data_IF_742607594844
#
_entry.id   IF_742607594844
#
_cell.length_a   1.000
_cell.length_b   1.000
_cell.length_c   1.000
_cell.angle_alpha   90.00
_cell.angle_beta   90.00
_cell.angle_gamma   90.00
#
_symmetry.space_group_name_H-M   'P 1'
#
loop_
_entity.id
_entity.type
_entity.pdbx_description
1 polymer ?
#
# COMPACT_ATOMS: atom_id res chain seq x y z
N UNK A 1 1.80 9.98 15.01
CA UNK A 1 2.59 10.15 13.97
C UNK A 1 1.70 10.69 13.25
N UNK A 2 0.85 11.47 13.13
CA UNK A 2 0.21 12.58 12.27
C UNK A 2 0.60 13.82 11.91
N UNK A 3 1.43 14.33 13.22
CA UNK A 3 1.70 15.74 13.35
C UNK A 3 3.35 15.81 12.54
N UNK A 4 3.71 14.61 12.21
CA UNK A 4 5.67 14.56 11.57
C UNK A 4 5.25 14.56 10.01
N UNK A 5 3.87 13.80 9.33
CA UNK A 5 3.61 14.27 7.82
C UNK A 5 3.21 15.30 7.47
N UNK A 6 2.60 16.50 8.37
CA UNK A 6 2.06 17.48 8.10
C UNK A 6 3.50 18.96 7.98
N UNK A 7 4.37 18.36 8.54
CA UNK A 7 5.07 18.88 9.25
C UNK A 7 6.25 19.12 7.56
N UNK A 8 6.92 17.77 7.13
CA UNK A 8 7.38 17.44 6.12
C UNK A 8 7.21 17.82 5.11
N UNK A 9 5.60 18.20 4.56
CA UNK A 9 4.84 18.86 3.77
C UNK A 9 4.93 20.03 3.64
N UNK A 10 5.19 20.98 5.06
CA UNK A 10 5.21 22.28 4.95
C UNK A 10 6.34 22.57 4.49
N UNK A 11 7.37 21.80 5.17
CA UNK A 11 9.04 22.37 4.79
C UNK A 11 9.21 21.79 3.01
N UNK A 12 8.50 21.05 2.67
CA UNK A 12 8.81 20.70 1.60
C UNK A 12 8.12 21.77 0.09
N UNK A 13 6.99 22.40 0.36
CA UNK A 13 6.07 23.04 -0.02
C UNK A 13 7.04 24.52 0.11
N UNK A 14 7.39 24.65 1.35
CA UNK A 14 8.16 26.08 1.48
C UNK A 14 9.49 26.44 0.96
N UNK A 15 10.05 25.14 0.40
CA UNK A 15 11.13 24.65 0.10
C UNK A 15 11.07 25.19 -1.26
N UNK A 16 9.96 24.30 -1.71
CA UNK A 16 9.65 24.87 -3.17
C UNK A 16 9.13 26.01 -3.87
N UNK A 17 8.42 26.69 -3.29
CA UNK A 17 8.04 27.86 -3.14
C UNK A 17 9.01 28.79 -3.38
N UNK A 18 9.94 28.53 -2.16
CA UNK A 18 10.65 29.61 -2.12
C UNK A 18 12.16 29.25 -3.73
N UNK A 19 12.39 28.17 -4.55
CA UNK A 19 12.66 28.10 -5.47
C UNK A 19 11.95 28.81 -6.60
N UNK A 20 11.01 28.27 -6.62
CA UNK A 20 10.25 29.11 -7.54
C UNK A 20 10.23 29.95 -7.91
N UNK A 21 10.01 31.01 -6.06
CA UNK A 21 10.39 32.42 -6.33
C UNK A 21 11.49 32.87 -7.22
N UNK A 22 12.78 32.02 -6.55
CA UNK A 22 14.40 32.52 -6.94
C UNK A 22 14.12 32.16 -8.33
N UNK A 23 13.83 31.07 -9.21
CA UNK A 23 13.37 31.69 -10.42
C UNK A 23 12.73 32.60 -11.16
N UNK A 24 11.43 32.74 -10.25
CA UNK A 24 10.85 33.70 -10.86
C UNK A 24 11.31 35.08 -11.08
N UNK A 25 12.16 35.22 -10.47
CA UNK A 25 13.30 36.85 -10.15
C UNK A 25 14.05 36.83 -11.44
N UNK A 26 14.31 35.51 -12.17
CA UNK A 26 14.83 35.56 -13.50
C UNK A 26 14.23 35.77 -14.46
N UNK A 27 12.83 36.05 -14.86
CA UNK A 27 12.15 37.02 -15.40
C UNK A 27 12.46 38.58 -16.17
N UNK A 28 12.41 38.91 -17.04
CA UNK A 28 13.37 40.07 -17.27
C UNK A 28 12.51 41.43 -16.33
N UNK A 29 11.06 41.34 -16.23
CA UNK A 29 10.87 42.36 -15.18
C UNK A 29 11.50 42.37 -13.87
N UNK A 30 12.06 41.13 -13.37
CA UNK A 30 12.56 41.44 -12.11
C UNK A 30 13.83 41.11 -11.83
N UNK A 31 14.69 41.09 -13.60
CA UNK A 31 16.40 40.43 -13.69
C UNK A 31 16.96 42.21 -13.19
N UNK A 32 16.62 42.97 -12.64
CA UNK A 32 17.42 43.90 -12.22
C UNK A 32 18.17 43.60 -11.05
N UNK A 33 17.37 42.75 -9.39
CA UNK A 33 18.12 42.24 -8.42
C UNK A 33 18.89 40.67 -8.70
N UNK A 34 19.19 40.14 -9.90
CA UNK A 34 19.93 39.07 -9.98
C UNK A 34 21.54 39.67 -10.53
N UNK A 35 21.44 40.53 -11.26
CA UNK A 35 22.67 41.16 -11.50
C UNK A 35 23.49 41.86 -10.98
N UNK A 36 22.90 42.11 -9.21
CA UNK A 36 23.34 42.84 -8.02
C UNK A 36 24.24 41.42 -7.55
N UNK A 37 24.13 40.61 -7.80
CA UNK A 37 24.32 39.12 -6.67
C UNK A 37 25.05 38.47 -7.72
N UNK A 38 25.52 38.59 -8.86
CA UNK A 38 26.43 38.17 -9.90
C UNK A 38 26.46 36.00 -9.48
N UNK A 39 25.52 36.07 -9.96
CA UNK A 39 25.19 34.46 -10.45
C UNK A 39 25.69 33.88 -11.08
N UNK A 40 26.42 33.10 -11.21
CA UNK A 40 26.98 32.18 -12.79
C UNK A 40 25.97 31.43 -13.23
N UNK A 41 26.06 30.91 -14.32
CA UNK A 41 24.99 30.27 -15.21
C UNK A 41 25.28 28.77 -14.55
N UNK A 42 26.42 28.62 -14.16
CA UNK A 42 26.38 27.41 -13.69
C UNK A 42 25.66 26.96 -12.43
N UNK A 43 25.37 27.71 -11.48
CA UNK A 43 24.53 28.18 -10.20
C UNK A 43 23.14 27.70 -10.93
N UNK A 44 22.84 28.21 -12.29
CA UNK A 44 21.14 27.95 -12.94
C UNK A 44 21.07 26.73 -12.90
N UNK A 45 22.25 26.04 -13.60
CA UNK A 45 21.88 24.72 -13.78
C UNK A 45 21.36 23.74 -12.61
N UNK A 46 22.37 23.93 -12.33
CA UNK A 46 22.38 23.34 -10.60
C UNK A 46 21.32 23.55 -9.67
N UNK A 47 20.59 24.98 -9.52
CA UNK A 47 19.32 25.08 -8.96
C UNK A 47 18.24 24.37 -9.91
N UNK A 48 17.75 24.30 -11.40
CA UNK A 48 17.38 23.76 -11.98
C UNK A 48 17.17 21.80 -11.22
N UNK A 49 18.01 21.58 -11.33
CA UNK A 49 18.43 20.38 -11.41
C UNK A 49 18.09 19.95 -9.72
N UNK A 50 18.20 20.81 -9.03
CA UNK A 50 17.49 20.74 -7.46
C UNK A 50 16.32 21.04 -7.64
N UNK A 51 15.78 21.80 -8.02
CA UNK A 51 14.29 22.10 -8.38
C UNK A 51 13.65 20.34 -8.35
N UNK A 52 14.19 20.49 -9.70
CA UNK A 52 13.57 18.84 -10.60
C UNK A 52 13.37 17.50 -9.18
N UNK A 53 14.61 17.59 -8.61
CA UNK A 53 14.71 16.34 -7.70
C UNK A 53 13.69 16.68 -6.92
N UNK A 54 13.64 18.06 -5.78
CA UNK A 54 12.71 18.39 -4.81
C UNK A 54 10.90 18.02 -5.72
N UNK A 55 10.69 18.88 -6.82
CA UNK A 55 9.76 18.63 -7.78
C UNK A 55 9.27 16.45 -7.48
N UNK A 56 10.62 16.08 -8.04
CA UNK A 56 9.55 14.58 -7.76
C UNK A 56 9.71 14.17 -6.15
N UNK A 57 10.75 14.45 -5.58
CA UNK A 57 10.46 14.14 -4.05
C UNK A 57 8.96 14.68 -3.46
N UNK A 58 8.55 15.34 -3.78
CA UNK A 58 7.24 16.52 -3.24
C UNK A 58 6.39 15.36 -3.88
N UNK A 59 6.33 14.99 -5.25
CA UNK A 59 5.01 14.43 -5.73
C UNK A 59 4.77 12.82 -5.52
N UNK A 60 6.00 12.37 -5.56
CA UNK A 60 6.14 10.69 -4.63
C UNK A 60 5.27 10.73 -2.96
N UNK A 61 5.67 11.84 -2.44
CA UNK A 61 5.39 12.42 -0.93
C UNK A 61 3.64 12.34 -1.52
N UNK A 62 3.22 13.33 -2.42
CA UNK A 62 1.39 13.07 -2.74
C UNK A 62 1.01 11.72 -2.87
N UNK A 63 1.71 10.80 -3.84
CA UNK A 63 1.59 9.54 -4.51
C UNK A 63 1.36 8.95 -2.81
N UNK A 64 2.56 9.01 -1.98
CA UNK A 64 2.81 7.62 -0.97
C UNK A 64 2.21 7.74 0.28
N UNK A 65 1.21 9.28 0.38
CA UNK A 65 0.60 10.01 1.17
C UNK A 65 -0.60 8.97 1.99
N UNK A 66 -0.94 8.99 2.97
CA UNK A 66 -2.47 8.26 3.82
C UNK A 66 -3.05 9.35 3.45
N UNK A 67 -3.42 10.24 3.34
CA UNK A 67 -4.62 11.21 2.78
C UNK A 67 -5.12 10.74 1.29
N UNK A 68 -4.29 10.84 0.23
CA UNK A 68 -4.81 10.10 -0.88
C UNK A 68 -5.68 8.76 -0.65
N UNK A 69 -5.10 8.07 0.05
CA UNK A 69 -5.49 6.31 0.10
C UNK A 69 -7.42 6.97 0.79
N UNK A 70 -7.22 7.58 1.73
CA UNK A 70 -8.82 7.89 1.83
C UNK A 70 -9.62 8.90 1.29
N UNK A 71 -8.85 9.65 0.06
CA UNK A 71 -9.86 10.40 -0.75
C UNK A 71 -10.01 10.06 -1.87
N UNK A 72 -9.25 8.87 -2.18
CA UNK A 72 -9.29 7.61 -3.88
C UNK A 72 -10.32 6.83 -2.72
N UNK A 73 -10.67 6.76 -1.95
CA UNK A 73 -12.26 5.73 -0.97
C UNK A 73 -13.11 6.14 -0.89
N UNK A 74 -13.82 7.42 -0.88
CA UNK A 74 -15.05 7.80 -0.76
C UNK A 74 -16.00 7.64 -1.24
N UNK A 75 -16.78 6.73 -0.19
CA UNK A 75 -18.12 6.36 0.24
C UNK A 75 -19.36 7.16 0.61
N UNK A 76 -20.49 6.91 0.13
CA UNK A 76 -21.95 7.59 1.05
C UNK A 76 -21.75 6.36 2.28
N UNK A 77 -22.55 7.20 3.15
CA UNK A 77 -22.95 6.25 4.21
C UNK A 77 -23.30 5.12 4.10
N UNK A 78 -24.07 4.67 3.30
CA UNK A 78 -25.14 3.79 2.61
C UNK A 78 -23.86 3.03 1.85
N UNK A 79 -23.37 3.20 1.43
CA UNK A 79 -21.91 2.59 0.71
C UNK A 79 -21.41 1.45 1.91
N UNK A 80 -20.52 2.71 2.31
CA UNK A 80 -19.76 2.19 3.81
C UNK A 80 -20.36 1.17 4.44
N UNK A 81 -21.82 1.10 4.61
CA UNK A 81 -22.28 -0.02 5.96
C UNK A 81 -22.34 -1.35 4.80
N UNK A 82 -22.88 -0.82 3.10
CA UNK A 82 -22.70 -2.16 2.53
C UNK A 82 -21.58 -2.98 2.41
N UNK A 83 -20.34 -2.47 2.18
CA UNK A 83 -19.29 -2.56 1.99
C UNK A 83 -18.84 -3.16 3.46
N UNK A 84 -18.77 -2.78 4.92
CA UNK A 84 -18.60 -3.44 6.01
C UNK A 84 -19.56 -4.39 6.05
N UNK A 85 -20.69 -4.73 5.64
CA UNK A 85 -21.71 -5.52 5.86
C UNK A 85 -21.23 -6.83 4.73
N UNK A 86 -21.01 -6.41 3.43
CA UNK A 86 -20.15 -7.36 2.40
C UNK A 86 -18.96 -8.51 3.13
N UNK A 87 -17.59 -7.51 3.94
CA UNK A 87 -16.33 -7.67 4.27
C UNK A 87 -16.42 -8.92 5.14
N UNK A 88 -18.08 -8.69 6.60
CA UNK A 88 -18.21 -9.18 7.60
C UNK A 88 -18.48 -10.82 7.22
N UNK A 89 -19.08 -10.55 5.98
CA UNK A 89 -19.63 -12.18 5.10
C UNK A 89 -18.59 -12.70 4.60
N UNK A 90 -17.63 -11.83 3.91
CA UNK A 90 -17.02 -12.13 2.91
C UNK A 90 -16.13 -13.47 3.74
N UNK A 91 -15.77 -14.33 3.00
CA UNK A 91 -14.70 -15.94 3.95
C UNK A 91 -13.31 -15.48 3.72
N UNK A 92 -12.52 -15.63 4.55
CA UNK A 92 -11.18 -15.49 4.83
C UNK A 92 -10.42 -16.22 3.94
N UNK A 93 -9.34 -16.36 3.22
CA UNK A 93 -8.30 -16.83 2.42
C UNK A 93 -6.97 -16.26 2.80
N UNK A 94 -6.73 -17.58 2.75
CA UNK A 94 -4.70 -17.50 3.27
C UNK A 94 -4.60 -18.32 2.05
N UNK A 95 -3.43 -17.70 1.32
CA UNK A 95 -2.47 -17.88 0.52
C UNK A 95 -1.50 -18.50 0.75
N UNK A 96 -0.74 -19.22 -0.01
CA UNK A 96 1.11 -20.27 0.30
C UNK A 96 1.42 -19.55 -1.13
N UNK A 97 2.70 -19.28 -1.21
CA UNK A 97 3.65 -19.01 -2.36
C UNK A 97 5.03 -19.80 -1.61
N UNK A 98 5.39 -20.40 -2.43
CA UNK A 98 6.61 -21.36 -2.23
C UNK A 98 7.19 -20.48 -3.69
N UNK A 99 8.71 -20.17 -3.52
CA UNK A 99 9.70 -19.99 -4.49
C UNK A 99 11.25 -21.07 -3.86
N UNK A 100 11.40 -21.54 -4.93
CA UNK A 100 12.78 -22.61 -5.18
C UNK A 100 13.47 -21.71 -5.54
N UNK A 101 14.93 -21.56 -5.26
CA UNK A 101 16.32 -21.29 -5.46
C UNK A 101 17.61 -21.47 -5.31
N UNK A 102 18.17 -21.45 -5.89
CA UNK A 102 19.43 -21.31 -5.21
C UNK A 102 20.49 -20.35 -6.20
N UNK A 103 21.98 -20.22 -5.38
CA UNK A 103 23.09 -19.69 -5.98
C UNK A 103 23.92 -20.10 -6.60
N UNK A 104 24.04 -19.45 -8.06
CA UNK A 104 24.94 -19.46 -9.00
C UNK A 104 26.30 -18.13 -8.53
N UNK A 105 27.56 -19.01 -8.86
CA UNK A 105 28.49 -17.93 -9.20
C UNK A 105 28.83 -17.50 -10.82
N UNK A 106 28.48 -16.08 -10.98
CA UNK A 106 28.58 -15.66 -12.14
C UNK A 106 29.91 -15.13 -11.63
N UNK A 107 30.58 -15.55 -12.80
CA UNK A 107 32.26 -14.87 -12.97
C UNK A 107 32.48 -13.73 -14.19
N UNK A 108 32.66 -12.51 -13.73
CA UNK A 108 32.37 -11.61 -15.10
C UNK A 108 33.76 -10.89 -15.34
N UNK A 109 34.13 -10.98 -15.87
CA UNK A 109 35.69 -10.56 -16.78
C UNK A 109 35.53 -9.37 -17.58
N UNK A 110 35.83 -7.86 -16.75
CA UNK A 110 36.04 -6.65 -17.54
C UNK A 110 37.32 -6.01 -17.82
N UNK A 111 37.68 -5.98 -18.97
CA UNK A 111 38.68 -5.51 -19.91
C UNK A 111 39.06 -3.79 -19.39
N UNK A 112 39.86 -3.43 -18.57
CA UNK A 112 40.12 -2.15 -18.61
C UNK A 112 41.74 -1.64 -18.23
N UNK A 113 42.20 -1.01 -19.72
CA UNK A 113 43.62 -0.16 -19.82
C UNK A 113 44.11 -1.76 -20.38
N UNK A 114 43.73 -2.82 -20.57
CA UNK A 114 44.12 -3.95 -21.70
C UNK A 114 44.86 -5.29 -20.40
N UNK A 115 44.00 -4.76 -19.01
CA UNK A 115 43.94 -5.84 -18.07
C UNK A 115 42.72 -6.30 -17.87
N UNK A 116 42.41 -7.12 -17.43
CA UNK A 116 41.44 -8.49 -17.57
C UNK A 116 41.17 -8.53 -15.62
N UNK A 117 40.03 -7.70 -15.32
CA UNK A 117 39.21 -7.62 -13.72
C UNK A 117 38.67 -8.77 -13.81
N UNK A 118 38.50 -9.77 -12.89
CA UNK A 118 37.79 -10.83 -12.80
C UNK A 118 37.27 -10.50 -11.45
N UNK A 119 35.50 -10.37 -11.43
CA UNK A 119 34.90 -10.59 -10.41
C UNK A 119 33.90 -11.50 -10.23
N UNK A 120 33.59 -12.31 -9.21
CA UNK A 120 32.83 -13.13 -9.06
C UNK A 120 31.50 -12.54 -7.54
N UNK A 121 30.62 -12.87 -8.53
CA UNK A 121 29.17 -12.34 -8.10
C UNK A 121 28.13 -13.78 -7.51
N UNK A 122 27.66 -13.92 -6.45
CA UNK A 122 26.58 -14.73 -6.31
C UNK A 122 25.10 -14.27 -6.59
N UNK A 123 24.68 -14.64 -7.43
CA UNK A 123 23.38 -14.43 -8.64
C UNK A 123 22.61 -15.47 -7.83
N UNK A 124 20.96 -14.86 -7.13
CA UNK A 124 19.51 -15.95 -7.20
C UNK A 124 19.13 -16.24 -8.39
N UNK A 125 19.22 -17.55 -8.67
CA UNK A 125 18.55 -18.22 -10.14
C UNK A 125 17.16 -18.72 -9.22
N UNK A 126 15.90 -18.25 -9.71
CA UNK A 126 14.73 -19.04 -9.20
C UNK A 126 14.41 -19.96 -10.19
N UNK A 127 14.29 -21.15 -9.75
CA UNK A 127 14.10 -22.32 -10.62
C UNK A 127 12.48 -22.64 -10.52
N UNK A 128 11.73 -22.32 -9.68
CA UNK A 128 10.52 -22.76 -9.70
C UNK A 128 9.28 -21.58 -8.49
N UNK A 129 8.27 -21.22 -8.82
CA UNK A 129 6.84 -20.89 -8.03
C UNK A 129 5.98 -21.50 -7.58
N UNK A 130 5.60 -21.67 -6.75
CA UNK A 130 4.06 -22.63 -6.63
C UNK A 130 3.02 -21.90 -5.79
N UNK A 131 2.05 -21.46 -6.16
CA UNK A 131 0.68 -21.36 -5.44
C UNK A 131 0.10 -22.34 -4.63
N UNK A 132 -0.51 -21.89 -3.31
CA UNK A 132 -1.39 -23.22 -2.89
C UNK A 132 -2.53 -22.04 -2.12
N UNK A 133 -3.51 -22.69 -1.67
CA UNK A 133 -4.70 -21.67 -0.59
C UNK A 133 -4.68 -23.00 0.56
N UNK A 134 -4.80 -22.42 1.57
CA UNK A 134 -5.06 -23.58 3.30
C UNK A 134 -6.59 -23.70 2.65
N UNK A 135 -6.74 -24.90 3.18
CA UNK A 135 -8.22 -25.51 2.95
C UNK A 135 -9.03 -25.05 4.58
N UNK A 136 -9.99 -24.21 4.04
CA UNK A 136 -10.69 -23.90 5.59
C UNK A 136 -12.17 -25.09 5.68
N UNK A 137 -12.13 -25.39 6.47
CA UNK A 137 -13.73 -26.43 6.65
C UNK A 137 -14.74 -24.92 6.82
N UNK A 138 -14.41 -24.27 8.23
CA UNK A 138 -15.47 -23.48 8.15
C UNK A 138 -14.66 -22.11 8.84
N UNK A 139 -15.38 -20.69 9.22
CA UNK A 139 -15.17 -19.66 9.96
C UNK A 139 -16.31 -19.19 10.62
N UNK A 140 -15.98 -18.41 11.42
CA UNK A 140 -16.98 -17.60 12.11
C UNK A 140 -16.03 -16.08 12.05
N UNK A 141 -17.23 -14.85 12.16
CA UNK A 141 -16.81 -13.89 12.71
C UNK A 141 -16.83 -13.36 14.12
N UNK A 142 -15.87 -12.64 14.67
CA UNK A 142 -16.04 -12.32 15.66
C UNK A 142 -15.60 -10.67 16.04
N UNK A 143 -15.67 -10.07 14.70
CA UNK A 143 -15.61 -8.80 15.25
C UNK A 143 -16.76 -8.02 15.74
N UNK A 144 -16.32 -7.67 16.98
CA UNK A 144 -17.49 -7.77 18.20
C UNK A 144 -17.46 -5.64 18.32
N UNK A 145 -16.19 -4.68 17.86
CA UNK A 145 -16.23 -3.57 16.97
C UNK A 145 -16.97 -2.81 16.40
N UNK A 146 -17.94 -4.02 15.41
CA UNK A 146 -18.59 -3.15 14.68
C UNK A 146 -20.39 -3.25 14.66
N UNK A 147 -20.49 -4.09 15.95
CA UNK A 147 -21.92 -3.58 16.65
C UNK A 147 -22.17 -2.48 17.42
N UNK A 148 -21.29 -1.40 17.61
CA UNK A 148 -21.38 -0.36 18.15
C UNK A 148 -20.90 0.61 16.90
N UNK A 149 -20.80 0.17 16.03
CA UNK A 149 -21.03 1.32 14.95
C UNK A 149 -22.17 1.71 14.59
N UNK A 150 -22.87 2.39 15.10
CA UNK A 150 -24.18 3.16 14.86
C UNK A 150 -23.80 4.19 13.97
N UNK A 151 -25.21 4.73 13.12
CA UNK A 151 -24.95 5.64 12.25
C UNK A 151 -24.51 7.10 13.10
N UNK A 152 -24.75 6.99 14.13
CA UNK A 152 -24.68 8.43 15.00
C UNK A 152 -23.21 8.48 15.20
N UNK A 153 -22.30 7.60 14.65
CA UNK A 153 -20.32 7.90 15.38
C UNK A 153 -20.02 8.55 13.43
N UNK A 154 -21.04 8.15 12.81
CA UNK A 154 -20.37 8.56 11.11
C UNK A 154 -21.12 9.24 11.28
N UNK A 155 -21.73 10.36 11.43
CA UNK A 155 -22.66 11.65 11.68
C UNK A 155 -21.90 12.62 12.30
N UNK A 156 -21.19 12.78 13.23
CA UNK A 156 -20.29 13.47 14.61
C UNK A 156 -19.36 14.30 13.48
N UNK A 157 -19.05 14.44 12.25
CA UNK A 157 -17.87 14.58 11.41
C UNK A 157 -18.78 14.70 9.92
N UNK A 158 -18.41 15.80 9.20
CA UNK A 158 -18.31 16.14 7.70
C UNK A 158 -18.22 15.15 7.02
N UNK A 159 -16.85 14.06 7.31
CA UNK A 159 -16.05 13.39 7.14
C UNK A 159 -15.78 12.32 7.96
N UNK A 160 -15.71 11.22 7.78
CA UNK A 160 -14.87 10.01 8.92
C UNK A 160 -14.17 9.43 7.81
N UNK A 161 -13.09 9.24 8.44
CA UNK A 161 -11.67 8.00 7.91
C UNK A 161 -12.42 6.65 8.78
N UNK A 162 -12.06 5.78 8.13
CA UNK A 162 -12.26 4.40 8.34
C UNK A 162 -10.76 3.89 8.07
N UNK A 163 -10.41 3.36 9.25
CA UNK A 163 -9.05 2.36 8.83
C UNK A 163 -9.66 0.85 9.53
N UNK A 164 -9.45 -0.40 8.71
CA UNK A 164 -9.73 -1.34 8.75
C UNK A 164 -8.45 -2.03 8.97
N UNK A 165 -8.33 -3.27 10.24
CA UNK A 165 -7.38 -4.35 10.05
C UNK A 165 -8.02 -5.42 9.85
N UNK A 166 -7.57 -6.36 9.03
CA UNK A 166 -8.14 -7.85 9.34
C UNK A 166 -6.70 -8.63 10.26
N UNK A 167 -7.88 -9.42 11.38
CA UNK A 167 -7.25 -10.05 12.39
C UNK A 167 -7.43 -11.98 11.77
N UNK A 168 -6.66 -12.62 11.85
CA UNK A 168 -7.14 -13.91 11.33
C UNK A 168 -6.53 -14.43 13.10
N UNK A 169 -7.85 -15.50 13.47
CA UNK A 169 -7.26 -16.36 14.61
C UNK A 169 -7.60 -17.62 14.05
N UNK A 170 -6.50 -18.53 13.73
CA UNK A 170 -6.09 -20.01 13.32
C UNK A 170 -6.82 -20.98 14.92
N UNK A 171 -8.22 -21.36 15.21
CA UNK A 171 -8.21 -22.65 16.10
C UNK A 171 -7.44 -23.82 15.86
N UNK A 172 -7.84 -24.22 14.58
CA UNK A 172 -6.33 -25.93 14.61
C UNK A 172 -5.77 -25.61 14.49
N UNK A 173 -4.61 -25.44 14.83
CA UNK A 173 -2.98 -24.87 14.71
C UNK A 173 -1.92 -26.33 14.22
N UNK A 174 -2.97 -27.53 14.73
CA UNK A 174 -1.96 -28.62 14.51
C UNK A 174 -2.07 -28.92 12.80
N UNK A 175 -3.48 -28.83 12.48
CA UNK A 175 -4.15 -29.07 11.19
C UNK A 175 -3.13 -28.20 10.32
N UNK A 176 -3.19 -26.83 10.47
CA UNK A 176 -2.76 -25.74 9.83
C UNK A 176 -1.59 -25.89 9.56
N UNK A 177 -0.74 -26.63 10.35
CA UNK A 177 0.94 -26.56 10.23
C UNK A 177 0.85 -27.94 9.14
N UNK A 178 0.35 -28.80 9.78
CA UNK A 178 0.50 -30.40 8.66
C UNK A 178 -0.06 -29.88 7.26
N UNK A 179 -0.85 -29.31 7.12
CA UNK A 179 -1.42 -28.65 5.38
C UNK A 179 0.06 -27.94 4.86
N UNK A 180 0.10 -26.72 5.86
CA UNK A 180 1.63 -26.03 5.51
C UNK A 180 2.88 -26.45 5.34
N UNK A 181 3.05 -27.82 5.93
CA UNK A 181 4.43 -28.43 6.26
C UNK A 181 4.09 -29.38 4.71
N UNK A 182 3.36 -30.09 4.18
CA UNK A 182 3.06 -30.46 3.77
C UNK A 182 2.84 -29.90 1.82
N UNK A 183 2.47 -28.90 2.27
CA UNK A 183 2.28 -28.00 0.77
C UNK A 183 3.72 -27.37 0.34
N UNK A 184 4.74 -27.09 1.67
CA UNK A 184 6.00 -26.80 1.52
C UNK A 184 6.76 -28.03 1.11
N UNK A 185 6.70 -28.91 1.69
CA UNK A 185 7.70 -30.30 1.26
C UNK A 185 7.26 -31.09 0.11
N UNK A 186 5.91 -30.93 -0.32
CA UNK A 186 5.57 -31.22 -1.55
C UNK A 186 6.09 -30.92 -3.25
N UNK A 187 6.40 -29.20 -2.75
CA UNK A 187 6.62 -28.70 -3.65
C UNK A 187 8.32 -27.93 -3.51
N UNK A 188 9.16 -28.74 -2.82
CA UNK A 188 10.45 -28.43 -2.55
C UNK A 188 11.50 -29.33 -3.86
N UNK A 189 11.67 -28.20 -4.68
CA UNK A 189 12.33 -28.93 -5.68
C UNK A 189 14.01 -28.34 -5.48
N UNK A 190 14.45 -27.98 -4.81
CA UNK A 190 15.42 -26.95 -5.22
C UNK A 190 16.27 -26.94 -3.63
N UNK A 191 17.50 -26.53 -3.62
CA UNK A 191 18.13 -26.58 -2.31
C UNK A 191 17.69 -25.48 -1.60
N UNK A 192 17.24 -24.31 -1.65
CA UNK A 192 16.61 -23.22 -0.97
C UNK A 192 15.00 -23.46 -1.33
N UNK A 193 14.54 -23.04 -0.36
CA UNK A 193 12.82 -22.06 -0.58
C UNK A 193 12.54 -21.55 0.28
N UNK A 194 12.27 -19.91 -0.17
CA UNK A 194 11.16 -19.24 0.40
C UNK A 194 9.57 -19.43 0.82
N UNK A 195 9.18 -19.45 1.49
CA UNK A 195 7.54 -19.81 1.87
C UNK A 195 7.30 -18.44 2.52
N UNK A 196 5.99 -17.37 1.61
CA UNK A 196 5.30 -16.53 2.01
C UNK A 196 3.75 -17.05 2.12
N UNK A 197 3.18 -16.40 3.31
CA UNK A 197 1.89 -16.54 3.49
C UNK A 197 1.34 -14.92 3.54
N UNK A 198 0.29 -15.22 2.67
CA UNK A 198 -0.67 -13.99 2.94
C UNK A 198 -1.90 -14.42 3.24
N UNK A 199 -2.51 -13.70 3.81
CA UNK A 199 -3.90 -13.37 4.45
C UNK A 199 -5.01 -12.50 3.85
N UNK A 200 -5.80 -12.65 3.46
CA UNK A 200 -6.74 -11.62 2.68
C UNK A 200 -8.11 -11.85 3.08
N UNK A 201 -8.88 -10.82 3.10
CA UNK A 201 -10.66 -10.71 2.47
C UNK A 201 -10.58 -10.45 1.04
N UNK A 202 -11.46 -11.36 0.95
CA UNK A 202 -11.79 -10.52 -0.49
C UNK A 202 -12.53 -9.85 -0.91
N UNK A 203 -12.31 -8.21 -1.54
CA UNK A 203 -12.32 -6.93 -1.42
C UNK A 203 -12.09 -5.91 0.01
N UNK A 204 -11.27 -6.36 0.45
CA UNK A 204 -10.93 -6.11 1.66
C UNK A 204 -10.37 -4.60 1.64
N UNK A 205 -10.38 -3.44 2.08
CA UNK A 205 -9.65 -2.44 2.07
C UNK A 205 -9.06 -1.99 3.41
N UNK A 206 -8.43 -1.36 3.50
CA UNK A 206 -7.30 -0.91 4.97
C UNK A 206 -8.04 0.68 5.27
N UNK A 207 -8.10 1.16 4.06
CA UNK A 207 -8.33 2.72 4.08
C UNK A 207 -9.76 3.29 3.42
N UNK A 208 -10.77 3.39 4.28
CA UNK A 208 -12.08 4.11 3.60
C UNK A 208 -12.47 5.28 3.98
N UNK A 209 -13.01 6.11 3.43
CA UNK A 209 -13.27 7.84 3.74
C UNK A 209 -15.17 7.79 3.67
N UNK A 210 -15.85 8.06 4.44
CA UNK A 210 -17.37 7.81 4.55
C UNK A 210 -17.51 9.79 4.59
N UNK A 211 -17.96 10.57 3.55
CA UNK A 211 -18.84 12.01 3.83
C UNK A 211 -20.28 11.45 4.25
N UNK A 212 -20.48 12.09 5.74
CA UNK A 212 -21.83 12.25 5.81
C UNK A 212 -22.29 13.16 6.43
N UNK A 213 -23.95 13.54 7.21
CA UNK A 213 -24.10 14.81 7.25
C UNK A 213 -24.77 16.04 6.51
N UNK A 214 -25.35 17.02 6.90
CA UNK A 214 -26.20 18.10 6.21
C UNK A 214 -24.46 18.84 5.00
N UNK A 215 -23.38 18.60 5.78
CA UNK A 215 -22.04 19.24 4.58
C UNK A 215 -21.60 18.51 4.07
N UNK A 216 -22.27 16.91 3.73
CA UNK A 216 -21.47 16.23 2.97
C UNK A 216 -21.35 16.55 1.78
N UNK A 217 -21.97 17.39 0.92
CA UNK A 217 -22.06 17.14 -0.22
C UNK A 217 -20.70 18.51 -0.36
N UNK A 218 -20.55 19.18 -0.24
CA UNK A 218 -19.19 20.39 -0.31
C UNK A 218 -17.82 19.33 0.09
N UNK A 219 -18.39 18.70 1.51
CA UNK A 219 -17.25 17.50 1.75
C UNK A 219 -16.95 16.73 0.75
N UNK A 220 -17.84 16.26 0.23
CA UNK A 220 -17.67 15.23 -0.76
C UNK A 220 -16.84 15.86 -2.13
N UNK A 221 -17.09 17.01 -2.97
CA UNK A 221 -16.37 17.77 -3.75
C UNK A 221 -14.95 18.06 -3.38
N UNK A 222 -14.60 18.34 -2.02
CA UNK A 222 -13.45 19.24 -1.61
C UNK A 222 -12.34 17.91 -1.35
N UNK A 223 -13.12 16.85 -1.01
CA UNK A 223 -12.20 15.40 -0.52
C UNK A 223 -11.97 14.57 -1.76
N UNK A 224 -12.25 15.04 -2.69
CA UNK A 224 -12.20 14.60 -4.20
C UNK A 224 -10.88 14.32 -4.51
N UNK A 225 -10.20 13.00 -5.08
CA UNK A 225 -8.70 12.78 -5.78
C UNK A 225 -7.85 13.76 -6.82
N UNK A 226 -9.25 14.63 -7.13
CA UNK A 226 -9.00 15.74 -8.15
C UNK A 226 -8.55 16.86 -7.46
N UNK A 227 -9.72 17.43 -6.30
CA UNK A 227 -9.28 18.48 -5.52
C UNK A 227 -7.82 18.45 -4.46
N UNK A 228 -7.29 16.71 -3.87
CA UNK A 228 -6.31 16.82 -3.81
C UNK A 228 -5.05 17.11 -4.45
N UNK A 229 -5.20 16.31 -5.73
CA UNK A 229 -3.92 16.61 -6.78
C UNK A 229 -4.00 18.23 -6.97
N UNK A 230 -4.79 19.29 -7.37
CA UNK A 230 -4.83 20.18 -7.92
C UNK A 230 -4.11 21.19 -6.67
N UNK A 231 -4.97 20.67 -5.27
CA UNK A 231 -4.20 21.58 -4.24
C UNK A 231 -2.46 21.36 -4.13
N UNK A 232 -2.30 20.10 -4.32
CA UNK A 232 -1.06 19.53 -4.51
C UNK A 232 0.08 20.17 -5.24
N UNK A 233 -0.89 20.27 -6.73
CA UNK A 233 0.16 21.00 -7.76
C UNK A 233 0.14 22.74 -7.50
N UNK A 234 -0.84 23.08 -6.85
CA UNK A 234 -0.59 24.09 -6.31
C UNK A 234 0.13 24.61 -4.97
N UNK A 235 1.65 24.42 -5.06
CA UNK A 235 2.36 24.02 -3.55
C UNK A 235 1.69 24.79 -2.75
N UNK A 236 1.44 26.37 -2.56
CA UNK A 236 0.87 26.88 -1.12
C UNK A 236 -0.62 26.16 -0.43
N UNK A 237 -1.04 25.68 -1.69
CA UNK A 237 -2.43 25.20 -1.34
C UNK A 237 -2.13 24.13 -0.38
N UNK A 238 -1.00 23.00 -0.92
CA UNK A 238 -1.36 21.49 0.04
C UNK A 238 -1.54 21.55 1.14
N UNK A 239 -0.51 22.37 2.21
CA UNK A 239 -0.73 22.46 3.53
C UNK A 239 -1.99 23.08 4.05
N UNK A 240 -2.57 24.00 3.70
CA UNK A 240 -3.73 24.69 4.20
C UNK A 240 -5.26 23.30 3.94
N UNK A 241 -4.76 22.65 2.32
CA UNK A 241 -5.84 21.85 2.03
C UNK A 241 -5.72 20.53 2.81
N UNK A 242 -4.30 19.75 3.18
CA UNK A 242 -4.65 18.66 4.23
C UNK A 242 -5.10 18.95 5.74
N UNK A 243 -4.47 20.30 5.87
CA UNK A 243 -4.95 20.87 7.59
C UNK A 243 -6.54 20.94 7.92
N UNK A 244 -7.31 21.36 6.76
CA UNK A 244 -8.65 21.34 6.39
C UNK A 244 -9.07 19.99 6.52
N UNK A 245 -8.97 18.87 5.64
CA UNK A 245 -8.83 17.89 5.76
C UNK A 245 -9.37 17.03 7.12
N UNK A 246 -8.09 17.56 7.69
CA UNK A 246 -7.73 16.68 9.13
C UNK A 246 -8.42 17.13 10.33
N UNK A 247 -9.06 18.93 9.87
CA UNK A 247 -9.55 19.35 10.99
C UNK A 247 -10.98 18.61 10.92
N UNK A 248 -11.94 18.76 9.67
CA UNK A 248 -13.23 18.59 9.37
C UNK A 248 -13.29 16.92 8.66
N UNK A 249 -12.01 15.48 9.77
CA UNK A 249 -12.15 14.44 9.60
C UNK A 249 -12.47 13.22 10.94
N UNK A 250 -13.03 13.34 11.33
CA UNK A 250 -13.44 12.21 12.04
C UNK A 250 -12.16 10.88 11.68
N UNK A 251 -11.49 9.94 13.09
CA UNK A 251 -10.82 8.66 12.63
C UNK A 251 -11.48 7.65 13.54
N UNK A 252 -12.10 6.35 12.50
CA UNK A 252 -12.96 5.60 13.44
C UNK A 252 -11.53 4.24 13.20
N UNK A 253 -11.56 3.68 14.14
CA UNK A 253 -10.34 2.14 13.67
C UNK A 253 -10.88 1.05 14.23
N UNK A 254 -11.15 0.20 13.37
CA UNK A 254 -11.74 -0.85 13.71
C UNK A 254 -11.25 -2.28 13.21
N UNK A 255 -11.34 -3.13 14.03
CA UNK A 255 -10.67 -4.68 13.75
C UNK A 255 -11.80 -5.58 12.99
N UNK A 256 -11.89 -6.15 12.09
CA UNK A 256 -12.27 -7.62 11.48
C UNK A 256 -11.69 -8.91 11.54
N UNK A 257 -12.23 -9.44 12.61
CA UNK A 257 -11.74 -10.99 13.50
C UNK A 257 -12.50 -11.94 12.61
N UNK A 258 -12.05 -12.27 12.04
CA UNK A 258 -12.40 -13.71 11.36
C UNK A 258 -11.05 -14.92 12.12
N UNK A 259 -12.68 -15.89 12.80
CA UNK A 259 -12.04 -16.95 13.82
C UNK A 259 -11.95 -18.45 12.35
N UNK A 260 -10.98 -19.16 12.09
CA UNK A 260 -10.65 -20.02 11.02
C UNK A 260 -10.68 -21.33 11.63
N UNK A 261 -11.62 -22.27 11.48
CA UNK A 261 -11.23 -23.81 11.23
C UNK A 261 -10.50 -24.64 10.29
N UNK A 262 -9.79 -25.24 10.03
CA UNK A 262 -8.64 -25.59 9.57
C UNK A 262 -9.31 -27.25 8.81
N UNK A 263 -9.74 -27.56 7.81
CA UNK A 263 -10.04 -28.95 7.14
C UNK A 263 -8.68 -29.63 7.33
N UNK A 264 -8.89 -30.88 8.07
CA UNK A 264 -7.54 -32.18 8.31
C UNK A 264 -7.25 -32.58 6.89
N UNK A 265 -6.16 -32.52 6.57
CA UNK A 265 -5.43 -33.14 5.42
C UNK A 265 -5.85 -34.16 5.05
N UNK A 266 -6.12 -34.66 3.99
CA UNK A 266 -6.56 -35.87 3.47
C UNK A 266 -5.73 -37.05 3.64
N UNK A 267 -5.61 -37.94 4.75
CA UNK A 267 -5.05 -38.60 5.05
C UNK A 267 -4.40 -39.71 3.79
N UNK A 268 -3.08 -39.48 3.62
CA UNK A 268 -2.26 -40.11 2.83
C UNK A 268 -3.22 -41.59 2.67
N UNK A 269 -4.05 -42.18 2.54
CA UNK A 269 -4.62 -43.48 2.20
C UNK A 269 -3.14 -43.58 1.32
N UNK A 270 -3.17 -45.03 1.34
CA UNK A 270 -2.25 -45.74 0.51
C UNK A 270 -2.31 -45.49 -0.99
N UNK A 271 -1.30 -45.27 -1.44
CA UNK A 271 -1.22 -45.03 -3.03
C UNK A 271 -2.18 -45.82 -3.89
N UNK A 272 -2.66 -45.07 -4.59
CA UNK A 272 -3.42 -45.28 -5.80
C UNK A 272 -4.18 -44.54 -6.13
N UNK A 273 -3.83 -43.30 -7.49
CA UNK A 273 -4.62 -42.63 -7.96
C UNK A 273 -4.42 -41.34 -8.27
N UNK A 274 -3.32 -41.04 -8.79
CA UNK A 274 -3.14 -39.75 -9.85
C UNK A 274 -4.55 -39.28 -10.55
N UNK A 275 -4.91 -38.17 -9.82
CA UNK A 275 -6.22 -37.50 -10.37
C UNK A 275 -6.01 -36.38 -10.55
N UNK A 276 -5.37 -35.95 -11.77
CA UNK A 276 -5.16 -34.40 -12.50
C UNK A 276 -6.18 -33.62 -11.81
N UNK A 277 -5.98 -32.96 -11.16
CA UNK A 277 -6.90 -31.69 -10.60
C UNK A 277 -6.58 -30.56 -11.33
N UNK A 278 -7.84 -30.39 -12.89
CA UNK A 278 -7.12 -29.24 -13.11
C UNK A 278 -6.65 -27.68 -12.28
N UNK A 279 -5.66 -27.54 -12.84
CA UNK A 279 -5.60 -26.04 -12.77
C UNK A 279 -6.43 -24.87 -14.12
N UNK A 280 -6.99 -24.83 -12.89
CA UNK A 280 -7.96 -23.23 -12.85
C UNK A 280 -7.24 -22.35 -12.34
N UNK A 281 -6.01 -21.55 -12.71
CA UNK A 281 -5.38 -19.84 -12.55
C UNK A 281 -6.86 -19.23 -12.82
N UNK A 282 -7.32 -19.22 -11.47
CA UNK A 282 -8.07 -17.49 -10.96
C UNK A 282 -6.67 -16.79 -10.17
N UNK A 283 -5.44 -15.78 -11.25
CA UNK A 283 -4.92 -15.10 -10.56
C UNK A 283 -6.00 -13.85 -9.73
N UNK A 284 -6.82 -14.28 -8.84
CA UNK A 284 -7.30 -13.24 -8.23
C UNK A 284 -6.46 -12.25 -7.23
N UNK A 285 -5.96 -11.15 -8.08
CA UNK A 285 -5.42 -10.00 -7.40
C UNK A 285 -5.42 -9.34 -6.18
N UNK A 286 -5.43 -9.76 -5.11
CA UNK A 286 -5.55 -8.69 -3.58
C UNK A 286 -4.77 -7.69 -3.67
N UNK A 287 -5.04 -6.95 -3.94
CA UNK A 287 -4.63 -5.26 -4.29
C UNK A 287 -4.49 -4.53 -3.23
#
# INVERSE_FOLDING_TARGET
>A
MFRESHFKVLILSWLLSSLILSHLDALPVIGSWGALFGVSEDLESESRFAFAMLMCVYLIEGCCCNSLAFVSSISTESEQLRYIDSVLRAPPEILWKVENYHYETRIETTWVNGTAHTTSHQERVRTSSFHGQLRIDSWTDHSHEFQDLSGVDLQRYAMTKIRLKAHFDIVDREEYHAQMSHFRNSHRFDRLQDFTETRCILGFKESTMVCSGPQSAMASIMATASVFWFCHLVLPLAFPYRMWLSANSGKIEATISKQIRCSRPPHALGHGGMGALAENSLLKVCV
#
